data_IF_536265481319
#
_entry.id   IF_536265481319
#
_cell.length_a   1.000
_cell.length_b   1.000
_cell.length_c   1.000
_cell.angle_alpha   90.00
_cell.angle_beta   90.00
_cell.angle_gamma   90.00
#
_symmetry.space_group_name_H-M   'P 1'
#
loop_
_entity.id
_entity.type
_entity.pdbx_description
1 polymer ?
#
# COMPACT_ATOMS: atom_id res chain seq x y z
N UNK A 1 -7.09 28.79 -45.33
CA UNK A 1 -5.71 27.01 -45.14
C UNK A 1 -5.76 26.74 -44.03
N UNK A 2 -6.00 25.22 -43.73
CA UNK A 2 -4.94 24.45 -42.37
C UNK A 2 -4.10 24.98 -41.82
N UNK A 3 -3.92 24.65 -40.40
CA UNK A 3 -3.67 23.33 -39.86
C UNK A 3 -3.98 23.43 -38.57
N UNK A 4 -4.56 22.46 -37.88
CA UNK A 4 -4.88 21.73 -36.69
C UNK A 4 -3.09 21.21 -36.28
N UNK A 5 -2.82 21.34 -34.86
CA UNK A 5 -1.65 20.21 -34.27
C UNK A 5 -1.93 20.36 -32.67
N UNK A 6 -2.33 20.30 -31.55
CA UNK A 6 -2.50 18.88 -31.33
C UNK A 6 -1.83 18.99 -29.76
N UNK A 7 -2.37 18.43 -28.37
CA UNK A 7 -2.59 18.71 -27.20
C UNK A 7 -0.78 18.29 -26.70
N UNK A 8 -0.97 19.61 -25.33
CA UNK A 8 -0.98 18.59 -24.22
C UNK A 8 -0.79 19.24 -23.05
N UNK A 9 -2.30 19.09 -22.22
CA UNK A 9 -2.29 19.59 -20.53
C UNK A 9 -1.04 18.92 -20.08
N UNK A 10 -0.43 20.28 -19.55
CA UNK A 10 0.48 20.13 -18.27
C UNK A 10 -0.26 19.10 -17.24
N UNK A 11 0.12 17.71 -17.36
CA UNK A 11 -0.41 17.20 -15.62
C UNK A 11 0.45 17.66 -14.81
N UNK A 12 -0.20 18.00 -13.65
CA UNK A 12 0.04 18.37 -12.62
C UNK A 12 1.35 17.27 -11.89
N UNK A 13 2.40 18.09 -12.01
CA UNK A 13 3.92 17.00 -10.89
C UNK A 13 3.21 16.68 -9.71
N UNK A 14 3.13 15.94 -9.72
CA UNK A 14 2.80 14.79 -8.05
C UNK A 14 3.93 15.49 -7.01
N UNK A 15 3.35 16.39 -6.30
CA UNK A 15 4.11 17.10 -5.52
C UNK A 15 4.75 16.39 -4.49
N UNK A 16 5.93 15.86 -4.37
CA UNK A 16 6.90 15.06 -3.83
C UNK A 16 6.44 15.73 -2.76
N UNK A 17 5.77 14.82 -1.81
CA UNK A 17 5.84 14.94 -0.72
C UNK A 17 6.99 14.85 0.43
N UNK A 18 8.24 15.92 0.95
CA UNK A 18 9.14 15.85 1.61
C UNK A 18 8.79 14.86 2.74
N UNK A 19 9.51 13.57 2.71
CA UNK A 19 9.96 12.58 3.70
C UNK A 19 9.91 13.67 4.80
N UNK A 20 9.41 13.53 5.81
CA UNK A 20 9.71 14.30 7.25
C UNK A 20 10.60 12.84 7.95
N UNK A 21 11.72 13.05 8.92
CA UNK A 21 12.04 11.46 9.31
C UNK A 21 11.17 11.86 10.59
N UNK A 22 10.25 10.52 10.72
CA UNK A 22 9.25 11.07 11.75
C UNK A 22 7.81 10.20 11.54
N UNK A 23 7.75 9.10 10.30
CA UNK A 23 6.81 8.12 10.66
C UNK A 23 5.29 8.64 9.99
N UNK A 24 4.92 9.33 9.62
CA UNK A 24 3.70 9.52 8.86
C UNK A 24 3.04 9.12 7.40
N UNK A 25 2.47 7.55 8.00
CA UNK A 25 2.12 6.74 6.72
C UNK A 25 0.79 7.28 6.04
N UNK A 26 0.72 8.54 4.92
CA UNK A 26 0.06 9.24 4.65
C UNK A 26 -1.43 8.69 4.47
N UNK A 27 -2.55 9.64 5.38
CA UNK A 27 -4.04 9.33 4.85
C UNK A 27 -4.46 8.63 3.45
N UNK A 28 -4.90 7.60 3.11
CA UNK A 28 -5.31 7.26 1.67
C UNK A 28 -6.07 8.68 1.15
N UNK A 29 -5.52 8.72 0.46
CA UNK A 29 -6.29 9.44 -0.81
C UNK A 29 -6.20 9.11 -2.44
N UNK A 30 -7.28 9.01 -2.91
CA UNK A 30 -7.15 9.02 -4.63
C UNK A 30 -6.02 9.49 -4.76
N UNK A 31 -5.15 8.64 -5.67
CA UNK A 31 -4.26 9.15 -6.04
C UNK A 31 -2.47 9.30 -5.18
N UNK A 32 -3.26 8.76 -4.30
CA UNK A 32 -1.81 8.46 -3.42
C UNK A 32 -0.55 7.43 -3.67
N UNK A 33 0.14 7.42 -4.54
CA UNK A 33 0.87 6.17 -5.01
C UNK A 33 1.71 5.38 -3.69
N UNK A 34 2.09 4.09 -3.75
CA UNK A 34 2.97 3.50 -2.65
C UNK A 34 4.07 4.12 -2.58
N UNK A 35 4.96 4.37 -3.43
CA UNK A 35 5.95 5.04 -3.43
C UNK A 35 5.97 5.74 -2.23
N UNK A 36 5.09 6.97 -1.71
CA UNK A 36 5.22 7.88 -0.44
C UNK A 36 5.28 7.22 0.62
N UNK A 37 5.20 5.59 0.85
CA UNK A 37 5.39 5.33 1.83
C UNK A 37 7.14 4.79 2.66
N UNK A 38 7.23 5.03 3.55
CA UNK A 38 9.01 4.34 3.56
C UNK A 38 9.05 2.92 3.06
N UNK A 39 10.21 2.65 2.99
CA UNK A 39 10.58 1.49 2.04
C UNK A 39 9.95 0.19 2.98
N UNK A 40 9.93 -0.20 3.56
CA UNK A 40 9.11 -1.21 5.12
C UNK A 40 7.91 -1.44 4.76
N UNK A 41 6.84 -0.09 4.58
CA UNK A 41 5.72 -0.37 4.40
C UNK A 41 5.32 -0.97 3.18
N UNK A 42 6.16 -0.08 2.14
CA UNK A 42 5.90 -0.32 0.55
C UNK A 42 6.31 -1.82 0.51
N UNK A 43 6.93 -2.35 1.17
CA UNK A 43 7.29 -3.88 0.76
C UNK A 43 5.92 -4.75 1.42
N UNK A 44 5.50 -4.21 2.26
CA UNK A 44 4.21 -4.88 3.31
C UNK A 44 2.74 -4.74 1.95
N UNK A 45 2.70 -3.77 1.55
CA UNK A 45 1.64 -2.94 0.58
C UNK A 45 2.19 -3.82 -0.68
N UNK A 46 3.22 -4.22 -1.56
CA UNK A 46 3.31 -4.53 -2.47
C UNK A 46 3.13 -6.32 -2.64
N UNK A 47 3.89 -6.89 -1.28
CA UNK A 47 3.18 -8.41 -0.90
C UNK A 47 1.39 -8.03 -1.44
N UNK A 48 1.13 -7.50 0.03
CA UNK A 48 -0.50 -7.76 -0.42
C UNK A 48 -1.45 -7.22 -1.41
N UNK A 49 -0.39 -6.37 -2.59
CA UNK A 49 -0.92 -6.13 -3.76
C UNK A 49 -1.23 -7.06 -4.81
N UNK A 50 0.29 -7.54 -4.81
CA UNK A 50 0.45 -8.83 -5.49
C UNK A 50 -0.38 -10.30 -5.16
N UNK A 51 -0.14 -10.68 -4.11
CA UNK A 51 -1.63 -11.66 -3.62
C UNK A 51 -2.85 -11.27 -4.06
N UNK A 52 -3.45 -10.29 -4.01
CA UNK A 52 -4.42 -9.82 -4.78
C UNK A 52 -4.74 -9.63 -6.07
N UNK A 53 -3.54 -9.39 -7.10
CA UNK A 53 -3.64 -9.71 -7.92
C UNK A 53 -3.59 -10.98 -8.87
N UNK A 54 -3.15 -12.04 -7.95
CA UNK A 54 -3.23 -13.07 -7.69
C UNK A 54 -4.23 -14.34 -7.39
N UNK A 55 -5.30 -13.54 -6.75
CA UNK A 55 -6.25 -13.89 -5.97
C UNK A 55 -6.14 -14.65 -4.80
N UNK A 56 -5.05 -14.70 -4.26
CA UNK A 56 -4.49 -15.22 -3.11
C UNK A 56 -5.36 -14.91 -1.84
N UNK A 57 -5.70 -13.50 -1.80
CA UNK A 57 -6.28 -12.36 -0.68
C UNK A 57 -5.77 -12.09 0.17
N UNK A 58 -6.27 -12.08 1.25
CA UNK A 58 -5.94 -11.75 2.71
C UNK A 58 -4.71 -12.46 3.21
N UNK A 59 -3.51 -12.15 3.73
CA UNK A 59 -2.44 -12.55 4.85
C UNK A 59 -2.16 -12.34 5.93
N UNK A 60 -1.83 -13.54 6.70
CA UNK A 60 -1.71 -13.77 7.68
C UNK A 60 -0.25 -12.97 8.29
N UNK A 61 -0.12 -12.24 9.33
CA UNK A 61 1.54 -11.88 9.59
C UNK A 61 2.55 -12.29 9.61
N UNK A 62 2.53 -14.03 9.98
CA UNK A 62 3.39 -14.77 9.80
C UNK A 62 3.48 -15.11 7.93
N UNK A 63 2.75 -15.11 7.40
CA UNK A 63 3.34 -15.32 5.84
C UNK A 63 3.82 -13.91 5.43
N UNK A 64 2.65 -12.77 5.66
CA UNK A 64 3.90 -11.77 5.53
C UNK A 64 5.51 -11.87 6.26
N UNK A 65 5.57 -12.41 6.97
CA UNK A 65 7.08 -11.90 7.26
C UNK A 65 8.12 -12.97 6.65
N UNK A 66 6.97 -14.48 6.39
CA UNK A 66 8.10 -15.45 5.43
C UNK A 66 8.26 -14.66 3.81
N UNK A 67 6.82 -13.80 3.05
CA UNK A 67 7.15 -13.14 1.58
C UNK A 67 8.37 -11.77 1.77
N UNK A 68 8.09 -11.39 3.01
CA UNK A 68 9.61 -10.18 3.48
C UNK A 68 11.20 -10.82 3.59
N UNK A 69 11.13 -12.31 3.92
CA UNK A 69 12.44 -12.47 4.10
C UNK A 69 13.12 -12.46 4.97
N UNK A 70 12.09 -12.21 6.62
CA UNK A 70 12.18 -11.25 7.54
C UNK A 70 12.37 -12.71 8.65
N UNK A 71 12.10 -13.81 8.18
CA UNK A 71 12.64 -14.90 9.11
C UNK A 71 11.29 -15.46 9.80
N UNK A 72 10.78 -16.22 9.95
CA UNK A 72 9.91 -16.61 10.92
C UNK A 72 10.00 -16.79 12.58
N UNK A 73 10.20 -15.96 13.27
CA UNK A 73 10.44 -15.47 14.62
C UNK A 73 9.58 -14.43 15.23
N UNK A 74 9.23 -14.89 16.25
CA UNK A 74 7.75 -13.83 17.16
C UNK A 74 8.05 -12.55 17.09
N UNK A 75 9.48 -11.79 17.18
CA UNK A 75 9.73 -11.16 17.22
C UNK A 75 9.52 -10.04 15.65
N UNK A 76 9.52 -10.71 14.67
CA UNK A 76 9.54 -10.14 13.25
C UNK A 76 8.45 -10.43 12.60
N UNK A 77 7.39 -11.29 13.18
CA UNK A 77 5.66 -11.32 13.00
C UNK A 77 5.21 -10.27 13.40
N UNK A 78 5.52 -9.68 14.89
CA UNK A 78 4.97 -8.69 15.49
C UNK A 78 5.38 -7.61 15.12
N UNK A 79 6.68 -7.58 14.92
CA UNK A 79 6.86 -5.88 14.30
C UNK A 79 6.38 -6.35 12.49
N UNK A 80 5.57 -7.42 12.18
CA UNK A 80 4.70 -7.10 10.90
C UNK A 80 3.63 -6.51 11.08
N UNK A 81 3.25 -6.80 12.36
CA UNK A 81 1.63 -6.74 12.43
C UNK A 81 1.90 -5.52 13.11
N UNK A 82 2.57 -4.79 13.89
CA UNK A 82 3.26 -3.55 14.19
C UNK A 82 2.39 -2.46 13.11
N UNK A 83 3.59 -2.82 11.95
CA UNK A 83 3.52 -2.41 10.74
C UNK A 83 2.32 -2.34 9.80
N UNK A 84 1.65 -3.42 10.01
CA UNK A 84 0.64 -3.72 8.90
C UNK A 84 -0.88 -2.52 9.76
N UNK A 85 -0.65 -2.98 10.93
CA UNK A 85 -1.61 -2.17 11.82
C UNK A 85 -1.98 -0.07 11.26
N UNK A 86 -0.48 0.29 10.50
CA UNK A 86 -0.71 1.96 10.84
C UNK A 86 -1.52 2.07 9.29
N UNK A 87 -0.87 1.42 8.17
CA UNK A 87 -1.85 1.35 6.96
C UNK A 87 -3.39 0.95 7.50
N UNK A 88 -3.04 0.05 8.22
CA UNK A 88 -4.85 -0.56 8.68
C UNK A 88 -5.68 0.58 9.01
N UNK A 89 -5.16 1.24 9.84
CA UNK A 89 -6.01 2.38 10.81
C UNK A 89 -6.23 3.59 9.99
N UNK A 90 -5.59 3.46 8.56
CA UNK A 90 -5.81 4.85 7.69
C UNK A 90 -6.37 4.44 6.41
N UNK A 91 -7.20 3.20 6.59
CA UNK A 91 -8.06 3.08 5.48
C UNK A 91 -7.54 2.32 4.08
N UNK A 92 -6.19 2.09 4.55
CA UNK A 92 -4.91 1.76 3.11
C UNK A 92 -5.16 -0.04 3.53
N UNK A 93 -5.23 -0.64 4.28
CA UNK A 93 -5.05 -2.10 4.54
C UNK A 93 -6.76 -2.62 4.82
N UNK A 94 -7.06 -3.38 5.02
CA UNK A 94 -8.49 -4.25 5.71
C UNK A 94 -7.84 -5.20 6.51
N UNK A 95 -7.62 -5.07 7.64
CA UNK A 95 -8.01 -6.32 8.76
C UNK A 95 -8.99 -7.59 9.15
N UNK A 96 -8.89 -8.52 8.07
CA UNK A 96 -10.17 -9.32 7.88
C UNK A 96 -10.49 -10.13 9.44
N UNK A 97 -8.93 -10.54 10.48
CA UNK A 97 -8.97 -11.31 11.07
C UNK A 97 -7.77 -10.21 12.08
N UNK A 98 -8.02 -11.10 13.77
CA UNK A 98 -6.52 -10.16 14.23
C UNK A 98 -5.51 -10.96 13.54
N UNK A 99 -4.89 -9.76 12.99
CA UNK A 99 -3.36 -10.19 12.27
C UNK A 99 -3.33 -10.58 10.76
N UNK A 100 -4.59 -10.66 9.89
CA UNK A 100 -4.52 -10.91 8.56
C UNK A 100 -4.90 -10.08 8.10
N UNK A 101 -4.33 -8.98 7.08
CA UNK A 101 -4.41 -7.62 6.18
C UNK A 101 -4.84 -8.52 4.55
N UNK A 102 -5.04 -7.53 4.39
CA UNK A 102 -5.71 -7.57 2.86
C UNK A 102 -5.72 -5.99 2.07
N UNK A 103 -5.58 -5.94 1.22
CA UNK A 103 -5.40 -4.62 0.40
C UNK A 103 -6.57 -3.47 0.67
N UNK A 104 -7.35 -2.71 1.13
CA UNK A 104 -8.82 -2.19 0.86
C UNK A 104 -8.80 -1.93 -0.85
N UNK A 105 -9.37 -2.80 -1.28
CA UNK A 105 -9.61 -3.09 -2.44
C UNK A 105 -10.58 -1.45 -2.61
N UNK A 106 -10.54 -0.57 -3.32
CA UNK A 106 -11.43 0.30 -3.60
C UNK A 106 -13.18 -0.53 -3.99
N UNK A 107 -13.77 -0.36 -3.29
CA UNK A 107 -15.38 -0.41 -3.94
C UNK A 107 -15.08 0.75 -4.95
N UNK A 108 -14.65 0.19 -6.26
CA UNK A 108 -14.88 0.30 -7.35
C UNK A 108 -16.74 -0.12 -7.62
N UNK A 109 -17.33 0.57 -7.29
CA UNK A 109 -18.77 0.04 -7.62
C UNK A 109 -18.96 0.25 -9.28
N UNK A 110 -18.97 -1.26 -9.43
CA UNK A 110 -19.47 -1.72 -10.82
C UNK A 110 -21.10 -1.57 -11.08
N UNK A 111 -22.06 -0.85 -11.47
CA UNK A 111 -23.40 -1.44 -11.42
C UNK A 111 -24.64 -2.25 -12.22
#
# INVERSE_FOLDING_TARGET
MQVFRDARPVEPEPAVARVVPGSVVPVRREGLDVTVLPPDYQRIMHVLADRERSGEGSAICRQLADLLGLGLVPAKIEGVRSKAKRPAARGRLVEDTPGSFSVAVSQGGDS
#
